data_IF_981123583666
#
_entry.id   IF_981123583666
#
_cell.length_a   1.000
_cell.length_b   1.000
_cell.length_c   1.000
_cell.angle_alpha   90.00
_cell.angle_beta   90.00
_cell.angle_gamma   90.00
#
_symmetry.space_group_name_H-M   'P 1'
#
loop_
_entity.id
_entity.type
_entity.pdbx_description
1 polymer ?
#
# COMPACT_ATOMS: atom_id res chain seq x y z
N UNK A 1 26.54 4.69 -9.39
CA UNK A 1 25.32 5.23 -10.13
C UNK A 1 24.45 5.52 -9.40
N UNK A 2 24.43 6.97 -9.12
CA UNK A 2 22.66 7.10 -8.66
C UNK A 2 21.62 6.61 -8.88
N UNK A 3 20.96 5.48 -7.91
CA UNK A 3 19.79 5.03 -7.92
C UNK A 3 18.86 5.23 -7.68
N UNK A 4 18.56 6.63 -8.26
CA UNK A 4 16.95 7.35 -8.08
C UNK A 4 15.63 6.31 -7.29
N UNK A 5 15.92 4.71 -8.14
CA UNK A 5 14.71 4.45 -7.92
C UNK A 5 14.87 3.72 -6.24
N UNK A 6 16.10 4.05 -5.12
CA UNK A 6 16.34 3.65 -3.73
C UNK A 6 15.66 4.48 -2.59
N UNK A 7 15.60 6.00 -3.61
CA UNK A 7 14.81 6.79 -3.06
C UNK A 7 13.21 7.03 -3.44
N UNK A 8 13.10 6.53 -4.26
CA UNK A 8 11.29 6.38 -4.17
C UNK A 8 10.77 5.39 -3.46
N UNK A 9 11.81 4.18 -3.07
CA UNK A 9 11.17 2.91 -1.99
C UNK A 9 10.06 3.57 -0.76
N UNK A 10 10.92 4.56 0.28
CA UNK A 10 9.83 4.78 1.50
C UNK A 10 8.95 5.76 0.83
N UNK A 11 8.95 6.28 -0.25
CA UNK A 11 7.49 7.37 -1.08
C UNK A 11 6.21 6.16 -1.10
N UNK A 12 7.02 5.45 -1.99
CA UNK A 12 5.95 4.02 -2.56
C UNK A 12 5.16 3.64 -1.27
N UNK A 13 5.81 2.87 -0.37
CA UNK A 13 5.89 2.27 0.86
C UNK A 13 4.48 3.14 1.48
N UNK A 14 5.20 4.57 2.01
CA UNK A 14 4.04 5.53 2.44
C UNK A 14 2.75 5.66 1.34
N UNK A 15 2.61 6.05 0.40
CA UNK A 15 1.44 5.78 -0.47
C UNK A 15 0.89 4.62 -0.52
N UNK A 16 1.58 3.57 -0.52
CA UNK A 16 0.50 2.27 -0.49
C UNK A 16 0.06 2.14 0.78
N UNK A 17 0.38 2.35 1.87
CA UNK A 17 0.05 1.68 2.88
C UNK A 17 -1.13 3.59 3.53
N UNK A 18 -1.04 4.49 3.46
CA UNK A 18 -1.87 5.45 3.56
C UNK A 18 -0.88 6.55 3.85
N UNK A 19 -0.70 7.94 3.45
CA UNK A 19 -0.16 9.23 4.30
C UNK A 19 -0.86 9.80 5.90
N UNK A 20 -1.88 9.57 6.00
CA UNK A 20 -2.31 9.69 6.93
C UNK A 20 -2.07 9.93 8.50
N UNK A 21 -1.26 8.41 8.38
CA UNK A 21 -1.05 7.32 9.89
C UNK A 21 0.38 7.06 9.58
N UNK A 22 1.17 7.24 10.87
CA UNK A 22 2.55 6.48 11.01
C UNK A 22 2.53 5.19 10.65
N UNK A 23 1.31 4.24 11.01
CA UNK A 23 0.89 2.79 10.88
C UNK A 23 0.51 2.74 9.18
N UNK A 24 0.77 4.01 8.36
CA UNK A 24 0.58 3.50 6.72
C UNK A 24 1.65 2.73 6.26
N UNK A 25 2.72 3.52 6.63
CA UNK A 25 4.15 3.11 6.26
C UNK A 25 4.70 1.69 6.65
N UNK A 26 4.19 1.50 8.01
CA UNK A 26 4.38 -0.30 8.33
C UNK A 26 3.44 -1.20 7.94
N UNK A 27 2.23 -1.48 7.66
CA UNK A 27 1.61 -1.83 6.59
C UNK A 27 1.94 -1.98 5.39
N UNK A 28 2.21 -0.73 4.66
CA UNK A 28 2.60 -0.27 3.43
C UNK A 28 3.98 -0.99 3.20
N UNK A 29 4.77 -0.88 3.98
CA UNK A 29 6.34 -2.12 4.15
C UNK A 29 6.06 -3.75 3.74
N UNK A 30 5.02 -4.04 4.44
CA UNK A 30 4.87 -5.47 4.27
C UNK A 30 4.17 -5.65 3.04
N UNK A 31 2.85 -5.03 2.47
CA UNK A 31 2.21 -5.21 1.17
C UNK A 31 3.41 -4.72 0.23
N UNK A 32 4.26 -4.05 0.19
CA UNK A 32 5.45 -3.43 -0.84
C UNK A 32 6.29 -4.91 -1.57
N UNK A 33 6.94 -5.35 -0.13
CA UNK A 33 7.90 -6.36 0.13
C UNK A 33 7.05 -7.92 -0.71
N UNK A 34 5.94 -7.78 -0.12
CA UNK A 34 5.29 -9.48 -0.67
C UNK A 34 4.80 -8.86 -2.35
N UNK A 35 4.41 -7.86 -2.96
CA UNK A 35 4.05 -7.86 -3.88
C UNK A 35 5.28 -7.72 -4.95
N UNK A 36 6.03 -6.81 -4.55
CA UNK A 36 7.40 -6.99 -5.26
C UNK A 36 7.90 -8.50 -5.00
N UNK A 37 7.93 -8.78 -4.41
CA UNK A 37 8.58 -10.83 -4.19
C UNK A 37 8.02 -11.29 -5.21
N UNK A 38 6.43 -11.41 -5.00
CA UNK A 38 5.93 -12.13 -5.94
C UNK A 38 5.30 -12.03 -7.47
N UNK A 39 5.76 -10.44 -8.00
CA UNK A 39 5.85 -9.81 -9.16
C UNK A 39 7.01 -10.41 -9.93
N UNK A 40 8.23 -9.92 -8.91
CA UNK A 40 9.59 -10.38 -9.35
C UNK A 40 9.81 -12.01 -9.92
N UNK A 41 9.18 -12.73 -8.95
CA UNK A 41 8.77 -14.39 -9.25
C UNK A 41 8.60 -14.62 -10.56
N UNK A 42 7.27 -14.19 -11.03
CA UNK A 42 6.41 -14.21 -11.88
C UNK A 42 6.75 -13.45 -13.43
N UNK A 43 7.43 -12.11 -13.46
CA UNK A 43 7.76 -11.47 -14.58
C UNK A 43 9.00 -11.03 -14.53
N UNK A 44 9.98 -10.92 -15.93
CA UNK A 44 11.13 -10.55 -16.27
C UNK A 44 11.11 -9.12 -15.90
N UNK A 45 10.03 -8.40 -16.61
CA UNK A 45 10.48 -6.90 -16.65
C UNK A 45 9.22 -6.72 -15.03
N UNK A 46 9.75 -7.00 -14.33
CA UNK A 46 9.13 -6.57 -13.17
C UNK A 46 9.12 -5.30 -12.21
N UNK A 47 9.50 -4.21 -12.75
CA UNK A 47 9.57 -2.79 -12.04
C UNK A 47 8.12 -2.51 -13.04
N UNK A 48 7.89 -2.85 -14.56
CA UNK A 48 6.57 -1.76 -15.18
C UNK A 48 5.49 -2.74 -14.25
N UNK A 49 5.40 -3.78 -14.79
CA UNK A 49 4.30 -4.62 -13.29
C UNK A 49 3.93 -3.94 -12.53
N UNK A 50 5.46 -4.42 -11.38
CA UNK A 50 5.25 -3.55 -10.10
C UNK A 50 4.59 -2.01 -10.18
N UNK A 51 5.06 -1.11 -11.33
CA UNK A 51 4.35 0.76 -11.32
C UNK A 51 2.94 0.12 -11.72
N UNK A 52 2.20 -0.51 -13.01
CA UNK A 52 1.12 -0.66 -12.89
C UNK A 52 0.01 -1.27 -11.63
N UNK A 53 0.80 -2.09 -11.05
CA UNK A 53 -0.38 -2.91 -9.84
C UNK A 53 -0.25 -1.85 -9.02
N UNK A 54 0.77 -1.14 -8.56
CA UNK A 54 0.94 0.13 -7.38
C UNK A 54 -0.09 1.38 -8.43
N UNK A 55 -0.24 1.59 -9.34
CA UNK A 55 -1.37 2.38 -9.53
C UNK A 55 -2.45 2.04 -9.68
N UNK A 56 -3.04 0.94 -9.67
CA UNK A 56 -4.23 0.23 -9.12
C UNK A 56 -4.63 0.33 -7.89
N UNK A 57 -3.87 0.22 -7.52
CA UNK A 57 -4.05 0.16 -5.73
C UNK A 57 -4.46 1.71 -5.33
N UNK A 58 -3.32 2.47 -5.63
CA UNK A 58 -3.57 3.72 -5.27
C UNK A 58 -4.73 4.59 -6.03
N UNK A 59 -5.05 4.37 -6.96
CA UNK A 59 -5.97 5.26 -7.62
C UNK A 59 -7.41 4.44 -7.26
N UNK A 60 -7.64 2.75 -6.93
CA UNK A 60 -8.44 2.46 -6.47
C UNK A 60 -9.19 2.82 -4.80
N UNK A 61 -8.29 2.59 -4.24
CA UNK A 61 -7.88 2.88 -2.47
C UNK A 61 -8.14 4.55 -2.05
N UNK A 62 -8.94 5.15 -1.96
CA UNK A 62 -8.62 6.89 -1.54
C UNK A 62 -7.80 6.84 -0.39
N UNK A 63 -6.94 6.95 0.15
CA UNK A 63 -6.74 6.98 1.72
C UNK A 63 -5.33 5.53 1.51
N UNK A 64 -5.51 5.10 0.97
CA UNK A 64 -4.19 3.81 0.68
C UNK A 64 -5.01 2.52 1.53
N UNK A 65 -3.82 1.39 1.71
CA UNK A 65 -4.86 0.18 2.32
C UNK A 65 -5.20 0.48 3.68
N UNK A 66 -4.70 0.92 4.42
CA UNK A 66 -4.95 1.07 5.96
C UNK A 66 -6.49 1.54 6.31
N UNK A 67 -6.53 2.95 5.48
CA UNK A 67 -7.80 3.75 5.22
C UNK A 67 -8.90 2.88 5.26
N UNK A 68 -8.88 2.28 4.53
CA UNK A 68 -9.75 0.99 3.84
C UNK A 68 -10.05 0.00 5.11
N UNK A 69 -8.82 -0.78 5.57
CA UNK A 69 -9.20 -1.41 6.68
C UNK A 69 -9.43 -0.93 7.91
N UNK A 70 -9.58 0.69 8.09
CA UNK A 70 -10.22 1.21 9.63
C UNK A 70 -11.53 1.49 8.95
N UNK A 71 -12.04 1.92 7.53
CA UNK A 71 -13.24 1.69 7.71
C UNK A 71 -13.99 0.83 7.36
N UNK A 72 -13.27 -0.74 7.43
CA UNK A 72 -14.04 -1.97 7.55
C UNK A 72 -14.27 -2.31 8.68
N UNK A 73 -13.79 -2.26 10.05
CA UNK A 73 -13.53 -2.28 11.05
C UNK A 73 -13.85 -1.24 12.24
N UNK A 74 -13.99 0.04 11.61
CA UNK A 74 -14.74 0.42 12.58
C UNK A 74 -16.53 0.58 12.05
N UNK A 75 -16.93 -0.49 11.92
CA UNK A 75 -18.50 -0.73 12.08
C UNK A 75 -18.40 -0.15 12.98
N UNK A 76 -19.94 0.81 13.49
CA UNK A 76 -20.49 1.55 14.35
C UNK A 76 -20.73 0.39 14.89
N UNK A 77 -20.94 -0.45 16.93
CA UNK A 77 -21.45 -0.93 17.18
C UNK A 77 -22.31 0.20 17.43
N UNK A 78 -23.28 0.62 16.97
CA UNK A 78 -24.32 1.41 16.98
C UNK A 78 -25.81 0.81 17.34
N UNK A 79 -25.48 -0.39 18.57
CA UNK A 79 -26.62 -0.86 18.98
C UNK A 79 -26.68 -1.23 20.23
N UNK A 80 -27.62 -0.67 21.57
CA UNK A 80 -28.52 0.42 21.64
C UNK A 80 -29.16 0.36 23.07
N UNK A 81 -28.89 1.59 23.92
CA UNK A 81 -29.05 1.47 25.14
C UNK A 81 -30.85 1.93 25.23
N UNK A 82 -31.18 0.78 25.41
CA UNK A 82 -32.25 0.84 26.24
C UNK A 82 -32.44 -0.02 27.29
#
# INVERSE_FOLDING_TARGET
MAHWTHSADPVLVSLLGGLHTLTGPLVGSLIFVAMREIIQRFTENWMLWFGIVLLVIILGFRGGVVGVIQHVVRRPQAGGGE
#
